data_IF_076272874780
#
_entry.id   IF_076272874780
#
_cell.length_a   1.000
_cell.length_b   1.000
_cell.length_c   1.000
_cell.angle_alpha   90.00
_cell.angle_beta   90.00
_cell.angle_gamma   90.00
#
_symmetry.space_group_name_H-M   'P 1'
#
loop_
_entity.id
_entity.type
_entity.pdbx_description
1 polymer ?
#
# COMPACT_ATOMS: atom_id res chain seq x y z
N UNK A 1 1.37 -0.04 -27.01
CA UNK A 1 0.45 1.14 -27.17
C UNK A 1 -1.04 0.26 -27.63
N UNK A 2 -1.99 0.09 -27.33
CA UNK A 2 -3.11 -0.52 -27.80
C UNK A 2 -4.51 -0.62 -27.26
N UNK A 3 -4.59 0.37 -25.67
CA UNK A 3 -5.56 1.04 -25.11
C UNK A 3 -6.21 2.06 -25.56
N UNK A 4 -6.74 2.38 -26.37
CA UNK A 4 -7.39 3.33 -26.71
C UNK A 4 -8.52 3.98 -25.24
N UNK A 5 -8.67 4.03 -24.34
CA UNK A 5 -9.60 4.49 -22.90
C UNK A 5 -10.06 5.73 -23.39
N UNK A 6 -10.61 6.55 -22.32
CA UNK A 6 -10.94 8.06 -22.31
C UNK A 6 -10.39 8.29 -20.95
N UNK A 7 -9.42 7.60 -20.18
CA UNK A 7 -9.21 8.16 -18.87
C UNK A 7 -7.75 8.52 -18.57
N UNK A 8 -7.58 9.58 -18.52
CA UNK A 8 -5.69 10.24 -18.40
C UNK A 8 -5.21 10.23 -17.32
N UNK A 9 -4.02 9.83 -17.36
CA UNK A 9 -3.11 9.31 -16.43
C UNK A 9 -3.16 10.25 -15.19
N UNK A 10 -3.47 10.96 -14.84
CA UNK A 10 -3.77 12.18 -13.58
C UNK A 10 -4.67 12.27 -13.45
N UNK A 11 -6.06 11.63 -14.08
CA UNK A 11 -7.45 11.50 -13.04
C UNK A 11 -7.10 10.03 -12.87
N UNK A 12 -6.66 8.85 -12.91
CA UNK A 12 -6.36 7.69 -12.46
C UNK A 12 -5.44 7.98 -10.96
N UNK A 13 -3.98 8.83 -11.27
CA UNK A 13 -3.59 8.86 -10.28
C UNK A 13 -3.69 10.14 -8.86
N UNK A 14 -5.06 10.96 -9.53
CA UNK A 14 -5.64 11.17 -8.48
C UNK A 14 -6.60 10.58 -7.59
N UNK A 15 -7.02 9.34 -8.44
CA UNK A 15 -7.61 8.94 -7.88
C UNK A 15 -7.49 7.87 -6.49
N UNK A 16 -6.35 7.53 -7.28
CA UNK A 16 -4.96 6.52 -6.58
C UNK A 16 -4.89 7.08 -4.95
N UNK A 17 -4.22 8.43 -5.17
CA UNK A 17 -4.26 9.43 -3.98
C UNK A 17 -5.43 9.31 -3.03
N UNK A 18 -6.49 9.79 -3.46
CA UNK A 18 -7.75 10.10 -2.58
C UNK A 18 -7.99 8.62 -2.31
N UNK A 19 -7.77 7.08 -2.84
CA UNK A 19 -7.72 5.80 -2.18
C UNK A 19 -6.69 5.43 -0.86
N UNK A 20 -5.62 5.64 -1.45
CA UNK A 20 -4.22 5.77 -0.19
C UNK A 20 -4.80 6.72 1.09
N UNK A 21 -5.15 8.17 0.41
CA UNK A 21 -5.76 8.46 1.47
C UNK A 21 -6.79 8.33 2.57
N UNK A 22 -7.52 8.08 1.99
CA UNK A 22 -8.66 8.12 2.66
C UNK A 22 -8.81 6.06 3.66
N UNK A 23 -8.05 5.33 2.87
CA UNK A 23 -8.17 3.89 3.37
C UNK A 23 -6.65 3.22 3.99
N UNK A 24 -5.62 3.93 3.38
CA UNK A 24 -4.82 3.54 3.70
C UNK A 24 -3.35 4.61 4.59
N UNK A 25 -4.05 5.62 4.49
CA UNK A 25 -3.47 6.86 5.13
C UNK A 25 -2.67 6.57 6.67
N UNK A 26 -3.18 7.39 7.74
CA UNK A 26 -2.19 7.08 9.13
C UNK A 26 -3.12 6.80 10.35
N UNK A 27 -4.44 6.77 10.08
CA UNK A 27 -5.27 6.04 11.20
C UNK A 27 -6.00 4.89 10.08
N UNK A 28 -5.57 3.86 10.21
CA UNK A 28 -6.19 2.96 9.61
C UNK A 28 -7.11 1.61 10.13
N UNK A 29 -7.92 1.05 9.54
CA UNK A 29 -8.88 0.16 10.24
C UNK A 29 -8.93 -1.21 9.41
N UNK A 30 -9.16 -2.33 9.93
CA UNK A 30 -9.70 -3.42 8.86
C UNK A 30 -10.37 -3.12 8.09
N UNK A 31 -11.49 -2.78 7.90
CA UNK A 31 -12.72 -2.24 7.38
C UNK A 31 -12.44 -1.35 6.27
N UNK A 32 -11.63 -0.70 6.62
CA UNK A 32 -10.99 0.74 5.58
C UNK A 32 -9.82 0.13 5.09
N UNK A 33 -8.81 -0.65 5.56
CA UNK A 33 -7.95 -1.15 4.61
C UNK A 33 -8.79 -2.63 3.51
N UNK A 34 -9.51 -3.09 4.10
CA UNK A 34 -10.10 -4.08 2.90
C UNK A 34 -10.74 -3.31 1.96
N UNK A 35 -11.75 -2.40 1.93
CA UNK A 35 -12.08 -1.59 1.05
C UNK A 35 -10.84 -0.89 0.58
N UNK A 36 -10.32 -0.33 0.96
CA UNK A 36 -9.25 0.51 0.15
C UNK A 36 -8.23 -0.64 -0.92
N UNK A 37 -8.15 -2.23 -0.58
CA UNK A 37 -7.41 -3.18 -1.34
C UNK A 37 -8.63 -3.70 -2.47
N UNK A 38 -10.28 -3.51 -2.14
CA UNK A 38 -10.59 -3.89 -3.05
C UNK A 38 -10.77 -2.69 -4.01
N UNK A 39 -10.81 -1.03 -3.40
CA UNK A 39 -10.76 -0.13 -5.01
C UNK A 39 -9.44 -0.48 -5.44
N UNK A 40 -8.46 -0.44 -5.09
CA UNK A 40 -7.79 -0.57 -5.56
C UNK A 40 -7.48 -1.05 -6.60
N UNK A 41 -7.63 -2.45 -6.26
CA UNK A 41 -7.91 -3.59 -7.69
C UNK A 41 -8.77 -3.39 -8.70
N UNK A 42 -9.93 -2.63 -8.11
CA UNK A 42 -10.82 -1.99 -9.81
C UNK A 42 -9.97 -0.56 -10.19
N UNK A 43 -9.33 -0.01 -9.81
CA UNK A 43 -8.49 1.22 -9.81
C UNK A 43 -7.42 0.54 -11.19
N UNK A 44 -6.80 -0.22 -10.63
CA UNK A 44 -5.68 -1.21 -11.47
C UNK A 44 -6.94 -2.05 -12.73
N UNK A 45 -7.47 -2.36 -12.85
CA UNK A 45 -8.52 -3.25 -13.38
C UNK A 45 -8.78 -2.08 -14.75
N UNK A 46 -9.17 -0.85 -14.52
CA UNK A 46 -9.67 0.45 -15.22
C UNK A 46 -8.34 0.89 -15.68
N UNK A 47 -7.54 1.09 -15.31
CA UNK A 47 -6.22 1.64 -15.71
C UNK A 47 -5.80 0.60 -16.76
N UNK A 48 -5.59 -0.78 -16.49
CA UNK A 48 -5.41 -1.32 -17.96
C UNK A 48 -6.32 -1.30 -18.94
N UNK A 49 -7.13 -1.15 -18.85
CA UNK A 49 -8.58 -1.38 -19.83
C UNK A 49 -8.78 0.03 -20.36
N UNK A 50 -9.04 1.14 -19.48
CA UNK A 50 -9.39 2.47 -20.26
C UNK A 50 -8.49 3.25 -20.15
N UNK A 51 -6.93 3.49 -20.01
CA UNK A 51 -6.13 4.29 -20.10
C UNK A 51 -5.87 4.79 -21.84
N UNK A 52 -5.45 6.38 -21.59
CA UNK A 52 -6.22 7.09 -22.47
C UNK A 52 -4.40 7.73 -22.11
N UNK A 53 -3.80 7.74 -23.44
CA UNK A 53 -2.24 8.26 -23.54
C UNK A 53 -1.83 9.43 -24.62
N UNK A 54 -2.41 10.67 -24.48
CA UNK A 54 -1.82 11.92 -25.35
C UNK A 54 -0.31 11.64 -25.77
N UNK A 55 -0.44 12.01 -27.52
CA UNK A 55 1.04 12.20 -28.18
C UNK A 55 1.50 11.43 -28.72
N UNK A 56 2.34 11.29 -29.51
CA UNK A 56 3.24 10.67 -30.47
C UNK A 56 3.93 9.39 -30.06
N UNK A 57 4.10 8.30 -30.99
CA UNK A 57 5.00 7.31 -30.46
C UNK A 57 6.37 7.46 -30.80
N UNK A 58 6.36 8.81 -31.64
CA UNK A 58 8.12 9.23 -31.87
C UNK A 58 8.55 10.22 -30.76
N UNK A 59 9.87 9.99 -30.14
CA UNK A 59 10.19 11.17 -29.31
C UNK A 59 9.73 10.48 -28.03
N UNK A 60 10.12 11.77 -27.34
CA UNK A 60 10.00 11.61 -25.60
C UNK A 60 8.30 12.11 -25.55
N UNK A 61 7.49 10.96 -24.51
CA UNK A 61 6.25 11.15 -24.48
C UNK A 61 5.88 11.24 -22.84
N UNK A 62 6.02 12.62 -22.36
CA UNK A 62 5.91 12.60 -20.63
C UNK A 62 4.47 12.23 -20.35
N UNK A 63 3.51 11.74 -20.65
CA UNK A 63 2.34 11.42 -20.66
C UNK A 63 2.77 9.27 -20.52
N UNK A 64 3.49 8.78 -21.24
CA UNK A 64 3.73 7.48 -21.37
C UNK A 64 4.33 7.12 -20.25
N UNK A 65 5.31 8.06 -20.07
CA UNK A 65 6.33 7.86 -18.62
C UNK A 65 5.31 7.75 -17.32
N UNK A 66 4.94 8.89 -17.36
CA UNK A 66 3.92 8.71 -15.77
C UNK A 66 3.08 8.04 -15.68
N UNK A 67 2.30 7.33 -17.21
CA UNK A 67 1.38 5.92 -17.13
C UNK A 67 2.46 4.94 -16.62
N UNK A 68 3.77 4.87 -17.32
CA UNK A 68 4.50 3.45 -16.52
C UNK A 68 4.81 3.71 -14.72
N UNK A 69 5.61 4.84 -14.28
CA UNK A 69 5.42 5.24 -12.93
C UNK A 69 3.77 4.81 -12.14
N UNK A 70 2.85 5.53 -12.95
CA UNK A 70 1.59 4.84 -12.39
C UNK A 70 1.15 3.76 -12.04
N UNK A 71 1.77 2.53 -13.12
CA UNK A 71 1.17 1.36 -12.83
C UNK A 71 2.04 0.70 -11.77
N UNK A 72 2.94 0.88 -11.38
CA UNK A 72 3.79 0.85 -10.40
C UNK A 72 3.38 1.61 -9.07
N UNK A 73 3.20 2.53 -8.64
CA UNK A 73 2.69 3.36 -7.79
C UNK A 73 1.10 2.53 -7.20
N UNK A 74 0.14 1.76 -8.31
CA UNK A 74 -1.16 1.04 -7.93
C UNK A 74 -0.24 -0.16 -7.61
N UNK A 75 0.59 -0.65 -7.98
CA UNK A 75 1.12 -2.27 -7.48
C UNK A 75 1.33 -2.20 -5.65
N UNK A 76 2.29 -1.16 -5.47
CA UNK A 76 2.88 -0.73 -4.44
C UNK A 76 1.73 -0.33 -3.36
N UNK A 77 0.97 0.54 -4.01
CA UNK A 77 -0.66 0.58 -2.60
C UNK A 77 -1.09 -0.36 -2.37
N UNK A 78 -1.11 -1.30 -3.46
CA UNK A 78 -1.97 -2.32 -3.03
C UNK A 78 -0.81 -3.06 -1.75
N UNK A 79 0.17 -3.14 -2.39
CA UNK A 79 1.00 -4.35 -1.75
C UNK A 79 1.35 -3.46 -0.11
N UNK A 80 1.25 -2.43 0.05
CA UNK A 80 1.14 -1.41 1.29
C UNK A 80 -0.05 -1.41 2.41
N UNK A 81 -0.98 -1.71 1.32
CA UNK A 81 -2.47 -1.82 2.16
C UNK A 81 -2.75 -3.24 2.50
N UNK A 82 -2.05 -4.02 1.75
CA UNK A 82 -2.10 -5.82 1.87
C UNK A 82 -0.89 -5.60 3.26
N UNK A 83 0.02 -5.51 3.75
CA UNK A 83 0.69 -5.75 4.49
C UNK A 83 0.33 -5.00 5.64
N UNK A 84 -0.11 -4.15 5.73
CA UNK A 84 -0.98 -3.10 6.80
C UNK A 84 -2.02 -4.02 7.26
N UNK A 85 -3.11 -4.70 6.39
CA UNK A 85 -3.70 -6.15 6.97
C UNK A 85 -3.55 -6.43 7.54
N UNK A 86 -2.36 -6.77 7.27
CA UNK A 86 -1.69 -7.94 7.39
C UNK A 86 -0.89 -7.91 9.13
N UNK A 87 -0.41 -6.60 9.04
CA UNK A 87 0.03 -6.77 10.37
C UNK A 87 -0.85 -6.24 11.48
N UNK A 88 -1.41 -7.05 12.33
CA UNK A 88 -2.21 -6.95 13.57
C UNK A 88 -1.79 -6.30 14.96
N UNK A 89 -1.22 -4.88 14.74
CA UNK A 89 -0.46 -4.21 15.76
C UNK A 89 -0.83 -2.72 15.15
N UNK A 90 0.06 -2.26 16.44
CA UNK A 90 0.54 -0.83 15.84
C UNK A 90 1.65 -0.48 16.26
N UNK A 91 2.77 -0.16 15.60
CA UNK A 91 4.05 0.06 15.40
C UNK A 91 4.82 1.25 14.67
N UNK A 92 5.64 2.10 15.09
CA UNK A 92 6.10 3.21 14.36
C UNK A 92 5.07 4.08 13.64
N UNK A 93 5.02 3.90 12.44
CA UNK A 93 4.01 4.65 11.64
C UNK A 93 3.02 3.50 11.03
N UNK A 94 3.09 2.00 11.55
CA UNK A 94 1.66 1.43 11.55
C UNK A 94 0.67 1.89 12.36
N UNK A 95 -0.40 2.54 12.11
CA UNK A 95 -1.27 2.50 13.26
C UNK A 95 -2.84 2.23 12.80
N UNK A 96 -3.20 0.62 13.63
CA UNK A 96 -4.21 0.90 13.65
C UNK A 96 -5.38 0.62 14.64
N UNK A 97 -6.65 1.10 13.95
CA UNK A 97 -7.55 1.54 15.45
C UNK A 97 -7.90 0.54 16.33
N UNK A 98 -7.84 -0.33 15.48
CA UNK A 98 -8.36 -1.43 16.71
C UNK A 98 -7.25 -1.79 17.57
N UNK A 99 -5.96 -1.92 17.54
CA UNK A 99 -4.69 -2.30 18.20
C UNK A 99 -4.14 -0.93 18.57
N UNK A 100 -4.71 -0.08 19.79
CA UNK A 100 -4.70 0.38 20.44
C UNK A 100 -4.45 -0.25 22.22
N UNK A 101 -4.03 0.83 23.11
CA UNK A 101 -3.99 0.58 24.37
C UNK A 101 -5.36 1.32 24.93
N UNK A 102 -5.78 1.40 25.87
CA UNK A 102 -6.67 1.85 26.84
C UNK A 102 -6.73 3.49 26.76
N UNK A 103 -5.30 4.01 26.66
CA UNK A 103 -5.42 5.36 26.70
C UNK A 103 -5.04 5.93 25.24
N UNK A 104 -5.32 4.79 24.48
CA UNK A 104 -5.44 5.60 23.00
C UNK A 104 -3.70 5.57 22.43
N UNK A 105 -2.91 4.65 22.93
CA UNK A 105 -1.58 5.08 22.44
C UNK A 105 -0.87 3.38 21.64
N UNK A 106 -0.35 3.27 20.82
CA UNK A 106 -0.05 2.07 19.44
C UNK A 106 0.27 1.16 20.25
N UNK A 107 -0.73 0.26 20.05
CA UNK A 107 -0.17 -1.12 20.92
C UNK A 107 0.78 -2.29 19.76
N UNK A 108 2.08 -2.70 20.38
CA UNK A 108 2.72 -3.42 19.69
C UNK A 108 2.30 -5.27 20.05
N UNK A 109 2.70 -5.72 18.93
CA UNK A 109 2.60 -7.32 19.44
C UNK A 109 3.66 -8.08 19.05
N UNK A 110 4.85 -7.84 19.96
CA UNK A 110 6.04 -8.51 19.48
C UNK A 110 5.77 -10.02 19.25
N UNK A 111 5.36 -10.51 20.17
CA UNK A 111 5.48 -11.85 20.17
C UNK A 111 4.75 -12.55 18.50
N UNK A 112 3.82 -11.88 17.91
CA UNK A 112 3.60 -12.22 16.77
C UNK A 112 4.16 -11.53 15.28
N UNK A 113 4.67 -10.27 15.84
CA UNK A 113 5.28 -9.37 14.43
C UNK A 113 6.82 -8.98 14.65
N UNK A 114 7.69 -9.48 15.97
CA UNK A 114 8.65 -8.83 15.99
C UNK A 114 9.49 -9.59 14.65
N UNK A 115 8.90 -9.21 13.70
CA UNK A 115 10.15 -9.67 12.25
C UNK A 115 9.85 -8.65 11.12
N UNK A 116 11.25 -8.62 10.28
CA UNK A 116 11.02 -7.94 9.00
C UNK A 116 9.98 -8.70 7.80
N UNK A 117 8.88 -8.50 8.05
CA UNK A 117 8.10 -9.11 6.08
C UNK A 117 8.60 -8.80 4.90
N UNK A 118 9.12 -10.03 4.05
CA UNK A 118 9.45 -9.32 2.68
C UNK A 118 8.45 -10.33 2.06
N UNK A 119 7.48 -9.59 1.09
CA UNK A 119 6.64 -10.16 0.24
C UNK A 119 7.26 -10.69 -1.19
N UNK A 120 7.28 -11.71 -1.30
CA UNK A 120 7.84 -12.65 -2.85
C UNK A 120 6.37 -12.64 -3.59
N UNK A 121 6.92 -11.39 -4.78
CA UNK A 121 6.23 -12.01 -5.80
C UNK A 121 6.01 -13.33 -6.34
N UNK A 122 4.90 -13.49 -7.14
CA UNK A 122 4.43 -15.08 -7.27
C UNK A 122 4.31 -14.74 -8.35
N UNK A 123 5.11 -13.84 -9.50
CA UNK A 123 4.62 -14.19 -11.10
C UNK A 123 3.55 -13.33 -12.33
N UNK A 124 2.33 -13.06 -10.86
CA UNK A 124 1.39 -12.27 -11.50
C UNK A 124 0.50 -11.25 -10.79
N UNK A 125 -0.01 -10.53 -11.12
CA UNK A 125 -0.45 -9.14 -9.97
C UNK A 125 -1.41 -9.63 -9.46
N UNK A 126 -2.21 -11.07 -9.58
CA UNK A 126 -3.69 -11.12 -8.96
C UNK A 126 -3.66 -12.13 -8.00
N UNK A 127 -1.90 -12.71 -8.12
CA UNK A 127 -1.72 -14.18 -7.12
C UNK A 127 -0.90 -13.46 -5.76
N UNK A 128 -2.02 -13.80 -4.49
CA UNK A 128 -1.41 -12.90 -3.08
C UNK A 128 0.28 -13.42 -3.38
N UNK A 129 0.67 -12.12 -2.74
CA UNK A 129 2.52 -12.32 -2.27
C UNK A 129 2.52 -13.15 -0.68
N UNK A 130 4.02 -14.04 -1.30
CA UNK A 130 4.29 -14.94 0.10
C UNK A 130 5.03 -14.23 0.80
N UNK A 131 4.34 -14.04 1.93
CA UNK A 131 5.00 -13.51 3.40
C UNK A 131 6.56 -14.36 3.76
N UNK A 132 7.84 -13.87 3.75
CA UNK A 132 8.85 -14.54 3.66
C UNK A 132 9.09 -13.36 5.48
N UNK A 133 9.30 -14.44 6.38
CA UNK A 133 9.30 -13.43 7.94
C UNK A 133 11.38 -13.90 8.18
N UNK A 134 11.63 -12.32 8.39
CA UNK A 134 13.53 -12.61 8.75
C UNK A 134 12.59 -11.83 10.53
N UNK A 135 13.50 -13.18 11.44
CA UNK A 135 13.14 -12.61 12.86
C UNK A 135 14.07 -11.62 13.16
N UNK A 136 13.86 -10.77 13.80
CA UNK A 136 14.33 -9.40 14.75
C UNK A 136 15.21 -9.78 15.79
N UNK A 137 16.30 -9.69 15.56
CA UNK A 137 17.70 -9.94 16.59
C UNK A 137 18.41 -7.93 16.95
N UNK A 138 18.61 -8.38 17.85
CA UNK A 138 19.30 -6.88 18.59
C UNK A 138 20.42 -7.14 19.22
N UNK A 139 21.35 -7.05 19.18
CA UNK A 139 23.01 -7.77 19.86
C UNK A 139 22.94 -6.07 21.02
N UNK A 140 22.44 -5.16 20.85
CA UNK A 140 23.04 -3.86 21.82
C UNK A 140 22.43 -2.97 22.56
N UNK A 141 20.24 -3.18 22.23
CA UNK A 141 19.48 -2.14 22.05
C UNK A 141 18.11 -3.17 22.66
N UNK A 142 17.47 -2.64 23.81
CA UNK A 142 16.27 -3.46 23.83
C UNK A 142 15.32 -2.72 23.55
N UNK A 143 14.19 -3.18 22.76
CA UNK A 143 13.17 -2.54 22.25
C UNK A 143 12.14 -2.24 23.74
N UNK A 144 11.71 -1.00 23.44
CA UNK A 144 11.12 0.01 24.20
C UNK A 144 9.78 0.79 23.43
N UNK A 145 8.45 0.55 24.38
CA UNK A 145 7.64 1.29 24.15
C UNK A 145 7.69 3.10 24.54
N UNK A 146 7.36 3.51 22.99
CA UNK A 146 7.41 4.88 23.11
C UNK A 146 5.70 5.56 23.61
N UNK A 147 6.17 6.07 24.73
CA UNK A 147 4.64 6.76 25.28
C UNK A 147 5.38 8.98 25.25
N UNK A 148 3.45 9.09 24.02
CA UNK A 148 3.78 10.55 24.39
C UNK A 148 3.05 11.47 25.24
N UNK A 149 2.08 10.71 26.09
CA UNK A 149 1.70 11.46 27.27
C UNK A 149 2.75 12.01 28.27
N UNK A 150 3.48 11.62 28.27
CA UNK A 150 4.21 11.99 29.72
C UNK A 150 5.41 13.39 29.56
#
# INVERSE_FOLDING_TARGET
MGIQGKRSVDSIHKELGHIMWEHVGMGRTKEGLETGLKLLKELREEFNANLFIPGKKEGLNVELDKAIHLRDFILMGELVAYDALHREESCGGHFREEHQTEEGEAKRDDEHFFYVGCWAYQGDDNTAPELIKEPLEYEAIKVQTRNYKN
#
